data_IF_453248987311
#
_entry.id   IF_453248987311
#
_cell.length_a   1.000
_cell.length_b   1.000
_cell.length_c   1.000
_cell.angle_alpha   90.00
_cell.angle_beta   90.00
_cell.angle_gamma   90.00
#
_symmetry.space_group_name_H-M   'P 1'
#
loop_
_entity.id
_entity.type
_entity.pdbx_description
1 polymer ?
#
# COMPACT_ATOMS: atom_id res chain seq x y z
N UNK A 1 -3.80 -0.45 9.15
CA UNK A 1 -3.00 -0.12 8.40
C UNK A 1 -2.38 -1.63 7.99
N UNK A 2 -2.15 -3.14 8.55
CA UNK A 2 -2.30 -4.15 8.04
C UNK A 2 -3.44 -4.23 6.66
N UNK A 3 -4.47 -4.42 6.87
CA UNK A 3 -5.73 -4.27 6.26
C UNK A 3 -5.66 -3.57 5.04
N UNK A 4 -5.44 -2.17 5.10
CA UNK A 4 -5.45 -1.31 4.39
C UNK A 4 -4.22 -1.72 3.19
N UNK A 5 -3.37 -1.61 3.99
CA UNK A 5 -1.64 -1.80 2.73
C UNK A 5 -1.99 -3.41 2.07
N UNK A 6 -2.85 -4.63 2.44
CA UNK A 6 -3.07 -5.19 2.14
C UNK A 6 -3.79 -5.72 0.94
N UNK A 7 -5.19 -4.32 0.97
CA UNK A 7 -6.14 -4.24 -0.47
C UNK A 7 -5.21 -3.42 -0.87
N UNK A 8 -4.36 -2.15 -0.47
CA UNK A 8 -3.72 -1.39 -1.39
C UNK A 8 -2.66 -2.40 -2.37
N UNK A 9 -1.99 -3.01 -1.54
CA UNK A 9 -1.36 -3.91 -2.75
C UNK A 9 -1.93 -4.31 -4.00
N UNK A 10 -3.09 -4.61 -4.67
CA UNK A 10 -3.38 -4.90 -5.46
C UNK A 10 -4.74 -3.73 -5.91
N UNK A 11 -5.49 -2.86 -5.42
CA UNK A 11 -6.30 -1.80 -5.59
C UNK A 11 -6.24 -0.35 -6.20
N UNK A 12 -4.97 -0.40 -5.72
CA UNK A 12 -4.05 1.49 -6.23
C UNK A 12 -4.53 2.10 -4.43
N UNK A 13 -3.59 3.03 -4.49
CA UNK A 13 -3.94 3.85 -2.67
C UNK A 13 -4.86 4.33 -2.49
N UNK A 14 -5.53 5.11 -3.85
CA UNK A 14 -6.30 6.24 -3.52
C UNK A 14 -7.86 5.40 -3.75
N UNK A 15 -8.06 4.87 -4.19
CA UNK A 15 -9.80 3.78 -3.87
C UNK A 15 -9.48 3.04 -2.37
N UNK A 16 -8.16 2.59 -2.27
CA UNK A 16 -8.06 1.88 -0.74
C UNK A 16 -8.39 2.98 0.47
N UNK A 17 -7.51 3.80 0.07
CA UNK A 17 -7.63 4.73 1.32
C UNK A 17 -9.24 5.55 1.47
N UNK A 18 -9.87 5.93 0.61
CA UNK A 18 -11.24 5.82 0.20
C UNK A 18 -12.25 4.95 0.96
N UNK A 19 -12.25 3.83 0.81
CA UNK A 19 -13.14 2.46 1.17
C UNK A 19 -12.28 2.25 3.05
N UNK A 20 -11.38 2.55 3.10
CA UNK A 20 -11.03 2.67 4.56
C UNK A 20 -11.56 3.43 5.37
N UNK A 21 -11.17 4.80 4.64
CA UNK A 21 -11.71 6.33 5.48
C UNK A 21 -13.22 5.94 5.22
N UNK A 22 -14.28 5.73 4.52
CA UNK A 22 -15.49 4.67 4.82
C UNK A 22 -15.98 4.48 5.81
N UNK A 23 -15.12 3.10 5.89
CA UNK A 23 -15.03 2.31 6.82
C UNK A 23 -15.06 2.66 8.25
N UNK A 24 -14.07 3.66 8.28
CA UNK A 24 -13.65 4.36 9.69
C UNK A 24 -14.88 5.01 10.21
N UNK A 25 -16.01 5.49 9.17
CA UNK A 25 -16.90 6.74 10.19
C UNK A 25 -17.15 7.47 8.42
N UNK A 26 -16.52 7.68 7.88
CA UNK A 26 -16.70 9.07 6.46
C UNK A 26 -16.38 10.07 7.12
N UNK A 27 -16.42 10.39 8.56
CA UNK A 27 -16.52 11.76 9.27
C UNK A 27 -15.13 12.12 9.11
N UNK A 28 -14.32 13.19 8.39
CA UNK A 28 -13.24 13.75 8.35
C UNK A 28 -13.37 14.43 9.91
N UNK A 29 -13.84 15.47 10.10
CA UNK A 29 -13.67 15.90 11.41
C UNK A 29 -13.86 15.51 12.78
N UNK A 30 -14.33 14.09 12.91
CA UNK A 30 -14.17 13.24 13.64
C UNK A 30 -12.81 12.12 13.53
N UNK A 31 -12.59 11.86 12.43
CA UNK A 31 -11.07 11.07 11.81
C UNK A 31 -10.08 11.93 11.86
N UNK A 32 -9.86 13.24 11.70
CA UNK A 32 -8.93 14.00 12.21
C UNK A 32 -8.45 14.41 13.49
N UNK A 33 -9.23 14.38 14.58
CA UNK A 33 -9.41 14.44 15.66
C UNK A 33 -9.56 13.02 16.61
N UNK A 34 -10.35 12.66 17.42
CA UNK A 34 -10.68 11.48 17.64
C UNK A 34 -10.00 10.05 17.57
N UNK A 35 -10.24 9.71 16.42
CA UNK A 35 -9.77 9.06 15.79
C UNK A 35 -8.60 8.90 14.37
N UNK A 36 -7.71 9.85 15.16
CA UNK A 36 -6.56 10.30 14.31
C UNK A 36 -4.98 9.62 13.92
N UNK A 37 -5.44 8.25 14.81
CA UNK A 37 -4.37 7.08 14.55
C UNK A 37 -4.78 6.35 13.80
N UNK A 38 -6.46 5.86 13.64
CA UNK A 38 -7.54 5.07 12.84
C UNK A 38 -6.79 5.61 11.67
N UNK A 39 -6.47 6.73 11.01
CA UNK A 39 -6.98 7.52 9.92
C UNK A 39 -5.69 7.63 9.40
N UNK A 40 -4.72 8.10 10.10
CA UNK A 40 -2.61 7.80 10.08
C UNK A 40 -2.69 6.33 9.39
N UNK A 41 -3.14 5.08 10.39
CA UNK A 41 -2.90 4.29 9.74
C UNK A 41 -3.76 3.36 8.40
N UNK A 42 -4.56 4.26 8.24
CA UNK A 42 -5.22 4.49 7.01
C UNK A 42 -4.50 4.32 5.88
N UNK A 43 -4.32 5.74 6.12
CA UNK A 43 -3.20 6.67 5.62
C UNK A 43 -1.59 5.97 5.55
N UNK A 44 -0.98 5.68 6.14
CA UNK A 44 0.21 5.36 6.03
C UNK A 44 0.07 3.44 5.36
N UNK A 45 -1.10 2.71 5.70
CA UNK A 45 -1.22 1.76 4.82
C UNK A 45 -1.33 1.43 3.65
N UNK A 46 -2.38 2.23 3.07
CA UNK A 46 -2.55 2.41 1.89
C UNK A 46 -1.54 3.25 0.88
N UNK A 47 -0.68 4.42 0.92
CA UNK A 47 0.94 4.83 0.78
C UNK A 47 1.86 3.75 0.74
N UNK A 48 2.42 3.09 1.61
CA UNK A 48 3.23 2.34 1.98
C UNK A 48 3.18 0.91 1.29
N UNK A 49 2.35 0.25 1.59
CA UNK A 49 1.81 -1.32 0.48
C UNK A 49 1.59 -1.25 -1.00
N UNK A 50 0.96 -0.57 -1.56
CA UNK A 50 0.77 -0.29 -2.98
C UNK A 50 2.09 -0.64 -3.69
N UNK A 51 3.66 -0.72 -2.92
CA UNK A 51 4.72 -1.10 -3.77
C UNK A 51 4.22 -2.55 -3.85
N UNK A 52 4.16 -3.50 -2.93
CA UNK A 52 4.23 -5.06 -3.03
C UNK A 52 3.73 -5.98 -4.05
N UNK A 53 3.02 -5.17 -5.06
CA UNK A 53 2.93 -5.67 -6.55
C UNK A 53 2.67 -5.00 -7.77
N UNK A 54 2.92 -5.57 -8.73
CA UNK A 54 3.18 -4.28 -10.02
C UNK A 54 1.82 -3.57 -10.34
N UNK A 55 0.76 -3.74 -10.13
CA UNK A 55 -0.82 -3.31 -10.21
C UNK A 55 -1.43 -2.94 -9.06
N UNK A 56 -0.24 -2.84 -8.02
CA UNK A 56 -0.67 -2.01 -6.58
C UNK A 56 -0.41 -0.57 -6.43
N UNK A 57 0.22 0.55 -8.23
CA UNK A 57 0.11 1.23 -8.07
C UNK A 57 0.33 1.63 -9.63
N UNK A 58 -0.45 2.76 -10.37
CA UNK A 58 -0.07 2.93 -11.43
C UNK A 58 1.37 3.02 -11.66
N UNK A 59 2.24 4.06 -11.33
CA UNK A 59 3.54 4.20 -11.20
C UNK A 59 4.03 2.98 -11.56
N UNK A 60 4.10 1.74 -10.57
CA UNK A 60 4.96 0.52 -10.86
C UNK A 60 4.93 0.00 -11.81
N UNK A 61 3.01 0.20 -12.46
CA UNK A 61 3.18 -0.40 -13.97
C UNK A 61 3.83 -0.35 -15.25
N UNK A 62 3.49 1.21 -14.57
CA UNK A 62 4.75 1.95 -15.57
C UNK A 62 5.87 2.08 -16.05
N UNK A 63 6.28 1.68 -15.11
CA UNK A 63 7.84 1.30 -14.63
C UNK A 63 8.15 0.01 -15.21
N UNK A 64 7.46 -1.03 -14.89
CA UNK A 64 7.22 -2.41 -15.50
C UNK A 64 6.80 -2.30 -16.96
N UNK A 65 5.91 -1.50 -17.25
CA UNK A 65 5.67 -1.69 -19.05
C UNK A 65 7.17 -1.10 -19.71
N UNK A 66 7.89 0.35 -19.01
CA UNK A 66 8.61 0.57 -19.97
C UNK A 66 9.85 -0.18 -19.73
N UNK A 67 10.58 -0.88 -18.65
CA UNK A 67 11.35 -1.71 -18.31
C UNK A 67 11.23 -2.73 -19.48
N UNK A 68 10.04 -3.38 -19.67
CA UNK A 68 9.80 -4.48 -20.55
C UNK A 68 10.04 -3.81 -22.28
N UNK A 69 9.34 -2.95 -22.64
CA UNK A 69 9.69 -2.42 -23.68
C UNK A 69 11.01 -1.79 -23.93
N UNK A 70 11.76 -1.79 -23.26
CA UNK A 70 13.37 -1.13 -23.24
C UNK A 70 14.07 -2.78 -23.36
N UNK A 71 13.56 -3.81 -23.34
CA UNK A 71 14.65 -4.91 -23.81
C UNK A 71 14.31 -5.92 -22.22
N UNK A 72 14.15 -5.03 -21.15
CA UNK A 72 14.67 -5.29 -19.64
C UNK A 72 13.59 -6.72 -19.13
N UNK A 73 14.12 -7.70 -18.92
CA UNK A 73 14.06 -9.06 -18.08
C UNK A 73 13.01 -8.53 -16.99
N UNK A 74 12.33 -8.36 -17.12
CA UNK A 74 11.10 -8.10 -15.67
C UNK A 74 10.41 -9.60 -14.76
N UNK A 75 11.07 -9.68 -13.43
CA UNK A 75 10.27 -11.15 -13.09
C UNK A 75 8.60 -11.09 -13.53
N UNK A 76 8.32 -11.99 -13.51
CA UNK A 76 6.86 -12.51 -13.33
C UNK A 76 6.25 -12.13 -11.95
N UNK A 77 4.83 -11.98 -11.69
CA UNK A 77 3.87 -10.75 -10.82
C UNK A 77 4.89 -11.68 -9.55
N UNK A 78 4.40 -13.28 -9.54
CA UNK A 78 4.38 -13.69 -8.43
C UNK A 78 5.95 -13.63 -7.72
N UNK A 79 6.69 -13.37 -8.60
CA UNK A 79 8.15 -13.52 -8.20
C UNK A 79 8.71 -12.16 -8.00
N UNK A 80 7.63 -10.78 -8.64
CA UNK A 80 8.01 -9.55 -8.07
C UNK A 80 7.25 -9.80 -6.66
N UNK A 81 6.45 -10.32 -6.52
CA UNK A 81 5.74 -10.26 -5.10
C UNK A 81 6.88 -10.97 -3.87
N UNK A 82 6.97 -11.72 -4.40
CA UNK A 82 8.23 -12.63 -3.33
C UNK A 82 9.45 -11.79 -3.00
N UNK A 83 9.71 -11.32 -4.02
CA UNK A 83 10.58 -10.36 -3.98
C UNK A 83 10.70 -8.55 -3.34
N UNK A 84 9.79 -8.04 -3.56
CA UNK A 84 8.49 -7.29 -2.75
C UNK A 84 8.81 -7.58 -1.47
N UNK A 85 7.75 -8.72 -1.32
CA UNK A 85 7.53 -8.92 0.26
C UNK A 85 8.45 -9.48 1.32
N UNK A 86 10.15 -9.91 0.52
CA UNK A 86 11.19 -10.15 1.46
C UNK A 86 11.84 -8.98 2.02
N UNK A 87 11.90 -7.58 0.93
CA UNK A 87 12.06 -6.70 1.20
C UNK A 87 11.80 -5.55 2.33
N UNK A 88 10.22 -5.24 1.59
CA UNK A 88 8.97 -4.57 2.34
C UNK A 88 8.69 -4.97 3.53
N UNK A 89 8.13 -6.00 4.00
CA UNK A 89 7.52 -7.05 4.77
C UNK A 89 8.13 -6.52 6.37
N UNK A 90 9.72 -6.92 6.35
CA UNK A 90 10.33 -6.00 7.48
C UNK A 90 10.11 -4.88 7.67
N UNK A 91 10.36 -4.15 6.89
CA UNK A 91 10.38 -2.52 7.11
C UNK A 91 8.57 -2.18 7.48
N UNK A 92 7.99 -2.88 6.99
CA UNK A 92 6.11 -2.75 7.51
C UNK A 92 6.03 -3.75 8.94
N UNK A 93 6.41 -4.53 9.07
CA UNK A 93 6.44 -5.08 10.46
C UNK A 93 7.32 -3.82 11.47
N UNK A 94 8.21 -3.08 11.46
CA UNK A 94 8.84 -2.37 12.16
C UNK A 94 8.00 -0.98 12.27
N UNK A 95 7.43 -0.32 10.92
CA UNK A 95 6.85 0.48 11.06
C UNK A 95 5.65 0.41 11.55
N UNK A 96 4.48 -0.39 11.60
CA UNK A 96 3.47 -1.23 12.30
C UNK A 96 4.08 -1.16 13.65
N UNK A 97 4.88 -2.02 13.78
CA UNK A 97 4.51 -1.76 15.27
C UNK A 97 5.81 -0.40 16.29
N UNK A 98 6.02 0.31 15.52
CA UNK A 98 7.11 1.73 16.10
C UNK A 98 6.03 2.84 16.32
N UNK A 99 5.06 2.80 15.21
CA UNK A 99 3.82 4.02 15.06
C UNK A 99 2.89 3.75 15.44
N UNK A 100 1.99 2.22 15.46
CA UNK A 100 0.88 1.80 15.47
C UNK A 100 0.54 0.35 16.64
N UNK A 101 1.70 0.19 16.99
CA UNK A 101 1.65 -0.90 17.93
C UNK A 101 1.36 -0.54 19.23
#
# INVERSE_FOLDING_TARGET
>A
FWMTGALSSFLDNAPTYLVFFELAGGDPQHLMTTFASTLAAISAGAVFMGANTYIGNAPNFMVYAIARHRGVKMPGFFGYMAWSGAVLIPIFLLAGFLFFG
#
